data_IF_957349445720
#
_entry.id   IF_957349445720
#
_cell.length_a   1.000
_cell.length_b   1.000
_cell.length_c   1.000
_cell.angle_alpha   90.00
_cell.angle_beta   90.00
_cell.angle_gamma   90.00
#
_symmetry.space_group_name_H-M   'P 1'
#
loop_
_entity.id
_entity.type
_entity.pdbx_description
1 polymer ?
#
# COMPACT_ATOMS: atom_id res chain seq x y z
N UNK A 1 8.21 3.22 25.33
CA UNK A 1 6.64 2.54 25.06
C UNK A 1 7.28 1.53 24.76
N UNK A 2 6.92 0.14 24.93
CA UNK A 2 7.21 -0.85 24.44
C UNK A 2 6.14 -1.14 23.83
N UNK A 3 5.98 -2.65 22.86
CA UNK A 3 5.34 -2.72 21.84
C UNK A 3 4.01 -3.57 22.84
N UNK A 4 4.17 -3.87 23.69
CA UNK A 4 2.60 -4.66 24.36
C UNK A 4 2.40 -3.46 25.20
N UNK A 5 3.15 -2.68 26.20
CA UNK A 5 2.44 -1.28 26.79
C UNK A 5 1.74 -0.34 25.50
N UNK A 6 2.39 -0.38 24.70
CA UNK A 6 1.11 0.77 23.50
C UNK A 6 0.41 -0.08 22.91
N UNK A 7 0.11 -1.48 23.09
CA UNK A 7 -0.87 -2.31 22.24
C UNK A 7 -2.09 -1.97 23.36
N UNK A 8 -1.43 -2.10 24.99
CA UNK A 8 -2.56 -2.23 25.98
C UNK A 8 -3.04 -0.66 26.31
N UNK A 9 -2.26 0.25 25.64
CA UNK A 9 -2.83 1.72 25.58
C UNK A 9 -3.53 1.92 24.90
N UNK A 10 -3.51 1.59 23.55
CA UNK A 10 -4.43 1.43 22.33
C UNK A 10 -5.76 1.02 22.71
N UNK A 11 -5.45 -0.28 23.29
CA UNK A 11 -6.54 -0.81 23.46
C UNK A 11 -7.77 0.01 24.49
N UNK A 12 -7.21 0.08 25.83
CA UNK A 12 -7.64 1.05 26.51
C UNK A 12 -8.40 2.47 26.08
N UNK A 13 -7.54 3.20 24.89
CA UNK A 13 -7.94 4.26 24.13
C UNK A 13 -9.61 3.62 23.31
N UNK A 14 -9.44 2.55 22.97
CA UNK A 14 -10.77 1.79 22.36
C UNK A 14 -11.68 1.64 22.73
N UNK A 15 -11.65 1.65 24.05
CA UNK A 15 -12.48 1.04 24.80
C UNK A 15 -13.14 2.21 25.81
N UNK A 16 -12.44 3.34 25.47
CA UNK A 16 -13.14 5.03 26.28
C UNK A 16 -12.51 5.08 27.49
N UNK A 17 -11.74 4.08 27.97
CA UNK A 17 -11.00 3.85 29.47
C UNK A 17 -9.92 4.37 29.91
N UNK A 18 -9.60 4.96 28.40
CA UNK A 18 -8.24 5.75 28.46
C UNK A 18 -8.09 7.50 29.54
N UNK A 19 -7.65 7.37 30.87
CA UNK A 19 -7.11 8.56 31.38
C UNK A 19 -7.24 9.76 29.74
N UNK A 20 -7.25 11.22 30.76
CA UNK A 20 -6.96 12.84 29.79
C UNK A 20 -5.16 12.12 29.56
N UNK A 21 -4.63 11.69 30.46
CA UNK A 21 -3.11 11.57 30.53
C UNK A 21 -2.74 10.18 29.12
N UNK A 22 -2.99 9.57 29.44
CA UNK A 22 -2.76 8.02 28.39
C UNK A 22 -3.28 8.51 26.82
N UNK A 23 -4.67 9.44 26.73
CA UNK A 23 -4.81 10.01 25.33
C UNK A 23 -4.19 10.99 24.81
N UNK A 24 -3.23 11.75 25.73
CA UNK A 24 -2.02 12.63 25.44
C UNK A 24 -0.89 11.93 24.90
N UNK A 25 -1.12 10.93 26.03
CA UNK A 25 0.45 9.83 25.35
C UNK A 25 0.52 8.98 24.00
N UNK A 26 -0.63 9.01 23.76
CA UNK A 26 -1.62 8.08 22.16
C UNK A 26 -1.00 9.37 21.15
N UNK A 27 -1.58 10.70 21.79
CA UNK A 27 -1.60 11.42 20.70
C UNK A 27 -0.23 11.62 20.38
N UNK A 28 1.06 12.43 21.52
CA UNK A 28 1.98 12.34 21.55
C UNK A 28 2.42 11.54 20.73
N UNK A 29 3.03 10.53 20.88
CA UNK A 29 2.98 9.32 20.23
C UNK A 29 3.26 9.16 18.73
N UNK A 30 1.89 9.57 18.56
CA UNK A 30 1.45 9.59 16.89
C UNK A 30 2.03 10.30 16.23
N UNK A 31 2.04 11.45 16.36
CA UNK A 31 2.56 13.44 16.25
C UNK A 31 4.13 13.10 16.30
N UNK A 32 4.79 12.14 17.38
CA UNK A 32 6.19 11.84 16.96
C UNK A 32 6.81 11.11 15.67
N UNK A 33 5.70 10.66 15.65
CA UNK A 33 5.88 9.44 14.39
C UNK A 33 6.03 10.37 12.78
N UNK A 34 5.44 11.21 12.75
CA UNK A 34 5.00 12.45 11.62
C UNK A 34 6.10 13.33 11.62
N UNK A 35 6.83 13.80 13.01
CA UNK A 35 7.52 14.19 13.06
C UNK A 35 8.57 14.00 12.36
N UNK A 36 8.81 13.01 12.96
CA UNK A 36 10.50 12.37 12.08
C UNK A 36 10.35 12.08 10.95
N UNK A 37 9.21 12.17 10.12
CA UNK A 37 8.73 11.70 8.94
C UNK A 37 9.24 13.40 8.27
N UNK A 38 8.43 14.47 9.17
CA UNK A 38 8.66 15.23 8.75
C UNK A 38 10.25 16.44 8.81
N UNK A 39 11.07 15.94 9.57
CA UNK A 39 12.20 16.33 10.50
C UNK A 39 13.50 15.55 9.13
N UNK A 40 12.85 15.05 8.39
CA UNK A 40 13.39 13.72 7.44
C UNK A 40 12.81 15.23 5.75
N UNK A 41 12.00 16.01 5.63
CA UNK A 41 12.19 16.93 4.36
C UNK A 41 12.59 18.16 5.17
N UNK A 42 13.14 18.58 6.11
CA UNK A 42 13.81 19.93 6.87
C UNK A 42 15.02 19.87 6.32
N UNK A 43 15.72 18.58 5.66
CA UNK A 43 16.94 18.59 5.42
C UNK A 43 17.18 18.79 4.03
N UNK A 44 16.38 19.65 3.36
CA UNK A 44 16.91 20.21 2.29
C UNK A 44 18.05 21.01 2.24
N UNK A 45 19.06 20.70 1.39
CA UNK A 45 20.25 21.15 1.33
C UNK A 45 19.83 22.16 0.29
N UNK A 46 20.49 23.62 0.54
CA UNK A 46 20.71 25.00 -0.33
C UNK A 46 20.65 24.20 -1.69
N UNK A 47 21.42 23.28 -1.82
CA UNK A 47 21.67 22.24 -3.10
C UNK A 47 20.73 22.09 -4.11
N UNK A 48 19.52 21.43 -3.44
CA UNK A 48 18.33 20.81 -4.09
C UNK A 48 17.59 21.62 -4.17
N UNK A 49 17.11 22.77 -3.42
CA UNK A 49 16.34 24.12 -3.96
C UNK A 49 17.18 24.82 -5.64
N UNK A 50 18.38 24.38 -5.43
CA UNK A 50 19.12 25.51 -6.42
C UNK A 50 19.06 23.98 -8.05
N UNK A 51 18.59 22.86 -7.75
CA UNK A 51 18.18 21.86 -8.38
C UNK A 51 16.87 22.35 -8.92
N UNK A 52 16.54 22.17 -8.00
CA UNK A 52 14.55 21.84 -8.62
C UNK A 52 14.39 23.46 -9.40
N UNK A 53 14.62 24.48 -8.97
CA UNK A 53 14.86 25.74 -9.70
C UNK A 53 14.99 25.96 -10.95
N UNK A 54 16.46 25.08 -10.90
CA UNK A 54 17.49 24.66 -12.56
C UNK A 54 16.10 24.04 -13.62
N UNK A 55 15.69 22.79 -12.88
CA UNK A 55 14.67 22.02 -13.57
C UNK A 55 13.18 22.55 -13.93
N UNK A 56 12.69 23.61 -13.12
CA UNK A 56 11.78 24.36 -13.09
C UNK A 56 11.74 25.62 -14.58
N UNK A 57 12.99 26.06 -14.80
CA UNK A 57 13.84 26.95 -15.27
C UNK A 57 13.94 26.55 -17.04
N UNK A 58 14.52 24.79 -16.90
CA UNK A 58 14.16 24.20 -17.99
C UNK A 58 12.96 24.06 -18.61
N UNK A 59 12.03 23.49 -17.81
CA UNK A 59 10.53 23.17 -18.27
C UNK A 59 9.52 24.36 -18.71
N UNK A 60 10.18 25.48 -17.97
CA UNK A 60 9.53 26.74 -19.01
C UNK A 60 10.15 27.40 -20.18
N UNK A 61 11.62 27.13 -20.45
CA UNK A 61 12.27 27.18 -21.65
C UNK A 61 12.27 26.81 -22.38
N UNK A 62 11.67 25.37 -22.50
CA UNK A 62 11.05 24.26 -24.03
C UNK A 62 9.55 24.10 -24.21
N UNK A 63 9.22 25.44 -24.91
CA UNK A 63 7.76 25.69 -25.26
C UNK A 63 7.95 24.28 -26.64
N UNK A 64 7.91 23.18 -26.47
CA UNK A 64 7.86 22.10 -27.22
C UNK A 64 7.18 22.70 -28.59
N UNK A 65 7.26 23.01 -29.58
CA UNK A 65 6.66 23.47 -31.02
C UNK A 65 6.33 22.01 -31.11
N UNK A 66 4.70 21.74 -31.33
CA UNK A 66 4.24 21.23 -31.66
C UNK A 66 4.43 20.07 -32.77
N UNK A 67 5.21 19.41 -32.92
CA UNK A 67 5.81 18.43 -34.32
C UNK A 67 4.48 18.05 -35.07
N UNK A 68 4.84 18.95 -36.36
CA UNK A 68 3.48 18.72 -37.20
C UNK A 68 3.39 17.28 -37.09
N UNK A 69 1.99 16.76 -37.10
CA UNK A 69 1.60 15.21 -36.74
C UNK A 69 1.92 14.86 -38.24
N UNK A 70 2.13 13.58 -38.51
CA UNK A 70 2.50 13.13 -39.81
C UNK A 70 0.93 13.03 -40.56
N UNK A 71 1.29 14.13 -41.95
CA UNK A 71 -0.05 13.90 -42.45
C UNK A 71 -0.05 12.10 -43.15
N UNK A 72 -1.00 12.03 -42.41
CA UNK A 72 -2.21 10.29 -43.09
C UNK A 72 -2.89 11.18 -44.51
N UNK A 73 -2.15 10.55 -45.41
CA UNK A 73 -2.69 10.75 -46.31
C UNK A 73 -4.07 9.77 -46.27
N UNK A 74 -4.96 10.15 -46.43
CA UNK A 74 -6.45 9.46 -46.75
C UNK A 74 -6.32 9.12 -48.20
N UNK A 75 -6.16 7.98 -48.68
CA UNK A 75 -6.58 7.19 -49.71
C UNK A 75 -8.08 7.56 -50.03
N UNK A 76 -8.95 8.66 -50.04
CA UNK A 76 -9.73 8.38 -50.54
C UNK A 76 -10.41 7.67 -52.16
N UNK A 77 -11.35 6.94 -52.19
CA UNK A 77 -11.37 5.83 -53.19
C UNK A 77 -11.95 6.67 -54.33
N UNK A 78 -11.32 7.06 -54.93
CA UNK A 78 -11.90 7.97 -56.60
C UNK A 78 -13.16 7.27 -56.78
N UNK A 79 -14.61 6.54 -56.61
CA UNK A 79 -15.62 5.73 -57.14
C UNK A 79 -16.75 6.25 -56.53
N UNK A 80 -16.35 7.77 -56.28
CA UNK A 80 -17.78 8.57 -55.53
C UNK A 80 -18.38 9.82 -56.14
N UNK A 81 -17.62 10.14 -57.80
CA UNK A 81 -17.74 11.20 -58.14
C UNK A 81 -18.28 10.99 -59.56
N UNK A 82 -19.45 9.93 -59.53
CA UNK A 82 -20.29 10.00 -60.92
C UNK A 82 -21.62 9.08 -61.04
N UNK A 83 -21.99 10.22 -61.26
CA UNK A 83 -23.90 10.43 -61.38
C UNK A 83 -25.34 10.64 -60.58
N UNK A 84 -25.94 11.39 -60.75
CA UNK A 84 -27.20 12.37 -60.39
C UNK A 84 -28.00 11.43 -60.58
N UNK A 85 -28.13 10.24 -59.87
CA UNK A 85 -29.52 9.61 -60.04
C UNK A 85 -30.12 8.91 -58.25
N UNK A 86 -30.05 9.57 -57.80
CA UNK A 86 -29.95 8.90 -56.45
C UNK A 86 -30.99 9.09 -55.91
N UNK A 87 -31.65 9.81 -55.66
CA UNK A 87 -32.94 10.97 -54.97
C UNK A 87 -34.04 10.19 -54.81
N UNK A 88 -34.25 8.85 -55.50
CA UNK A 88 -35.69 7.91 -55.51
C UNK A 88 -35.10 7.30 -54.13
N UNK A 89 -34.45 6.57 -54.10
CA UNK A 89 -34.62 5.58 -52.92
C UNK A 89 -34.25 5.57 -51.61
N UNK A 90 -33.65 6.84 -51.59
CA UNK A 90 -33.52 7.47 -49.73
C UNK A 90 -34.46 7.36 -48.68
N UNK A 91 -35.84 7.84 -49.21
CA UNK A 91 -36.80 7.95 -47.95
C UNK A 91 -37.51 6.78 -47.62
N UNK A 92 -37.31 5.52 -48.28
CA UNK A 92 -38.25 4.84 -47.89
C UNK A 92 -36.91 3.62 -46.56
N UNK A 93 -36.29 4.10 -46.74
CA UNK A 93 -34.82 2.94 -45.75
C UNK A 93 -34.93 3.78 -44.41
N UNK A 94 -34.98 5.01 -44.43
CA UNK A 94 -34.83 6.10 -43.47
C UNK A 94 -36.07 5.60 -42.09
N UNK A 95 -37.28 5.25 -42.39
CA UNK A 95 -38.32 5.24 -41.63
C UNK A 95 -38.50 4.01 -41.63
N UNK A 96 -37.68 2.72 -41.98
CA UNK A 96 -37.18 1.36 -41.63
C UNK A 96 -36.32 1.46 -40.55
N UNK A 97 -35.15 2.03 -41.11
CA UNK A 97 -33.74 2.39 -39.90
C UNK A 97 -34.08 2.95 -38.71
N UNK A 98 -35.16 3.71 -38.68
CA UNK A 98 -35.54 4.57 -37.39
C UNK A 98 -35.81 3.71 -36.42
N UNK A 99 -36.89 2.94 -36.75
CA UNK A 99 -37.91 2.14 -36.04
C UNK A 99 -37.30 1.19 -35.25
N UNK A 100 -36.23 0.30 -35.88
CA UNK A 100 -35.48 -0.71 -35.68
C UNK A 100 -34.17 -0.56 -34.75
N UNK A 101 -33.88 0.69 -34.49
CA UNK A 101 -32.62 1.29 -33.55
C UNK A 101 -32.76 1.46 -31.95
N UNK A 102 -33.76 2.05 -32.20
CA UNK A 102 -34.51 2.25 -30.92
C UNK A 102 -34.95 1.35 -30.02
N UNK A 103 -34.80 0.59 -30.27
CA UNK A 103 -34.61 -0.64 -28.81
C UNK A 103 -33.22 -0.82 -28.81
N UNK A 104 -32.39 -1.03 -29.95
CA UNK A 104 -30.97 -1.85 -29.61
C UNK A 104 -30.00 -0.26 -28.75
N UNK A 105 -30.70 0.49 -28.75
CA UNK A 105 -29.52 1.80 -28.39
C UNK A 105 -30.16 1.91 -26.51
N UNK A 106 -31.49 1.63 -26.39
CA UNK A 106 -31.97 1.45 -24.81
C UNK A 106 -30.88 0.23 -24.85
N UNK A 107 -30.43 -0.61 -25.05
CA UNK A 107 -29.57 -2.05 -24.68
C UNK A 107 -28.42 -1.82 -24.08
N UNK A 108 -27.92 -0.79 -24.55
CA UNK A 108 -26.29 -0.59 -24.34
C UNK A 108 -26.21 0.84 -23.65
N UNK A 109 -27.17 0.79 -23.05
CA UNK A 109 -27.06 1.80 -21.67
C UNK A 109 -27.36 1.47 -20.34
N UNK A 110 -27.97 -0.09 -20.46
CA UNK A 110 -28.18 -0.37 -19.58
C UNK A 110 -26.82 -1.60 -18.32
N UNK A 111 -25.97 -1.62 -18.66
CA UNK A 111 -24.05 -1.89 -18.15
C UNK A 111 -23.67 -1.13 -17.45
N UNK A 112 -24.17 -0.58 -16.84
CA UNK A 112 -23.02 0.86 -15.85
C UNK A 112 -24.03 1.10 -14.83
N UNK A 113 -24.78 0.64 -13.82
CA UNK A 113 -25.36 0.59 -13.08
C UNK A 113 -24.64 -0.46 -11.67
N UNK A 114 -23.30 0.16 -11.26
CA UNK A 114 -23.07 -0.15 -9.77
C UNK A 114 -23.95 0.40 -8.64
N UNK A 115 -24.45 -1.50 -8.84
CA UNK A 115 -25.42 -0.90 -7.62
C UNK A 115 -24.93 -0.51 -6.02
N UNK A 116 -24.83 0.74 -6.10
CA UNK A 116 -24.87 1.40 -4.58
C UNK A 116 -26.09 1.28 -3.89
N UNK A 117 -26.34 0.14 -3.24
CA UNK A 117 -28.00 -0.17 -2.76
C UNK A 117 -27.72 0.65 -1.46
N UNK A 118 -28.36 2.02 -1.27
CA UNK A 118 -28.35 2.20 0.05
C UNK A 118 -29.76 1.88 1.14
N UNK A 119 -29.45 0.53 1.67
CA UNK A 119 -30.08 -0.06 2.18
C UNK A 119 -31.17 0.96 3.28
N UNK A 120 -32.60 0.82 3.69
CA UNK A 120 -33.22 1.59 3.97
C UNK A 120 -33.10 1.86 5.87
N UNK A 121 -31.69 0.90 6.22
CA UNK A 121 -31.34 1.18 7.84
C UNK A 121 -30.17 2.05 7.97
N UNK A 122 -29.74 2.57 7.00
CA UNK A 122 -28.89 3.87 7.21
C UNK A 122 -27.04 2.82 6.64
N UNK A 123 -27.06 1.68 5.91
CA UNK A 123 -26.17 1.37 5.96
C UNK A 123 -25.59 1.10 4.04
N UNK A 124 -24.68 1.72 3.67
CA UNK A 124 -24.33 1.54 2.65
C UNK A 124 -23.51 0.21 2.09
N UNK A 125 -23.75 -0.39 0.92
CA UNK A 125 -22.97 -1.29 0.53
C UNK A 125 -22.41 -1.45 -1.01
N UNK A 126 -21.37 -1.53 -1.03
CA UNK A 126 -20.07 -1.83 -2.63
C UNK A 126 -20.20 -2.96 -2.56
N UNK A 127 -20.37 -3.45 -3.98
CA UNK A 127 -19.81 -4.76 -4.69
C UNK A 127 -19.11 -4.78 -5.91
N UNK A 128 -18.03 -4.85 -5.71
CA UNK A 128 -17.32 -4.86 -7.23
C UNK A 128 -17.37 -6.15 -7.75
N UNK A 129 -18.62 -6.31 -8.56
CA UNK A 129 -18.47 -7.46 -9.77
C UNK A 129 -17.60 -7.22 -11.13
N UNK A 130 -17.11 -5.99 -11.30
CA UNK A 130 -16.09 -5.73 -12.48
C UNK A 130 -14.68 -6.86 -12.11
N UNK A 131 -14.16 -6.57 -13.19
CA UNK A 131 -13.00 -7.32 -13.39
C UNK A 131 -11.87 -6.45 -13.33
N UNK A 132 -12.05 -4.85 -12.77
CA UNK A 132 -10.74 -4.08 -12.52
C UNK A 132 -11.22 -3.64 -11.28
N UNK A 133 -9.94 -3.05 -10.81
CA UNK A 133 -10.38 -2.54 -9.37
C UNK A 133 -11.00 -1.46 -9.63
N UNK A 134 -12.08 -0.80 -8.19
CA UNK A 134 -12.88 0.15 -7.91
C UNK A 134 -12.42 1.06 -6.36
N UNK A 135 -12.42 2.24 -7.11
CA UNK A 135 -11.84 3.10 -5.97
C UNK A 135 -12.77 4.01 -5.38
N UNK A 136 -13.13 3.61 -3.96
CA UNK A 136 -14.54 4.13 -3.04
C UNK A 136 -14.07 5.50 -2.43
N UNK A 137 -14.72 6.34 -2.23
CA UNK A 137 -14.46 7.24 -1.54
C UNK A 137 -15.20 7.63 -0.28
N UNK A 138 -15.16 7.29 1.22
CA UNK A 138 -15.86 6.80 2.41
C UNK A 138 -16.02 8.78 2.93
N UNK A 139 -17.21 8.60 3.33
CA UNK A 139 -17.97 9.66 4.16
C UNK A 139 -16.75 10.49 4.95
N UNK A 140 -15.79 9.90 5.74
CA UNK A 140 -14.47 10.35 6.39
C UNK A 140 -13.19 10.60 5.72
N UNK A 141 -13.32 11.16 4.49
CA UNK A 141 -12.00 11.18 3.28
C UNK A 141 -11.56 10.16 3.28
N UNK A 142 -11.65 9.33 4.06
CA UNK A 142 -10.15 7.51 3.71
C UNK A 142 -11.11 7.15 2.45
N UNK A 143 -10.03 6.54 1.81
CA UNK A 143 -10.06 5.86 -0.08
C UNK A 143 -9.84 4.50 0.82
N UNK A 144 -10.55 3.32 -0.01
CA UNK A 144 -10.53 2.17 -0.62
C UNK A 144 -10.78 2.12 -1.48
N UNK A 145 -9.44 0.79 -2.11
CA UNK A 145 -9.24 0.63 -3.59
C UNK A 145 -10.08 -1.01 -3.32
N UNK A 146 -11.07 -1.42 -3.76
CA UNK A 146 -11.77 -2.62 -3.72
C UNK A 146 -11.29 -3.66 -5.07
N UNK A 147 -10.79 -4.63 -4.76
CA UNK A 147 -10.10 -5.40 -5.96
C UNK A 147 -11.92 -6.11 -6.53
N UNK A 148 -11.87 -6.62 -7.38
CA UNK A 148 -12.80 -7.68 -8.16
C UNK A 148 -13.25 -8.77 -7.13
N UNK A 149 -14.30 -9.13 -7.41
CA UNK A 149 -15.15 -10.15 -6.74
C UNK A 149 -15.49 -9.32 -4.82
N UNK A 150 -14.83 -8.28 -4.22
CA UNK A 150 -14.74 -8.11 -3.02
C UNK A 150 -15.78 -6.98 -2.45
N UNK A 151 -16.88 -7.08 -1.63
CA UNK A 151 -17.89 -6.34 -1.22
C UNK A 151 -17.33 -5.66 0.13
N UNK A 152 -17.75 -4.17 0.41
CA UNK A 152 -17.89 -2.99 1.11
C UNK A 152 -18.55 -2.70 1.77
N UNK A 153 -18.78 -2.90 3.12
CA UNK A 153 -20.08 -2.23 3.84
C UNK A 153 -20.26 -1.53 4.80
N UNK A 154 -20.62 -0.18 5.08
CA UNK A 154 -20.18 0.37 6.32
C UNK A 154 -21.61 1.38 6.65
N UNK A 155 -21.98 2.68 7.52
CA UNK A 155 -22.61 3.17 7.80
C UNK A 155 -22.53 4.53 6.87
N UNK A 156 -23.90 5.12 6.26
CA UNK A 156 -23.82 5.97 5.37
C UNK A 156 -22.91 7.57 6.10
N UNK A 157 -22.91 7.90 7.14
CA UNK A 157 -22.37 8.62 7.85
C UNK A 157 -20.99 8.30 8.56
N UNK A 158 -20.81 7.23 8.81
CA UNK A 158 -19.40 6.81 9.43
C UNK A 158 -19.71 7.26 11.03
N UNK A 159 -21.03 7.55 11.80
CA UNK A 159 -20.66 8.62 12.61
C UNK A 159 -20.54 8.00 13.76
N UNK A 160 -20.05 8.39 15.19
CA UNK A 160 -19.81 7.61 16.34
C UNK A 160 -18.83 7.76 16.74
N UNK A 161 -17.90 7.39 17.85
CA UNK A 161 -16.77 6.92 18.32
C UNK A 161 -15.87 6.53 17.47
N UNK A 162 -16.83 5.79 16.68
CA UNK A 162 -15.49 4.87 16.15
C UNK A 162 -16.30 4.44 14.03
N UNK A 163 -15.06 4.27 12.98
CA UNK A 163 -15.65 4.58 12.47
C UNK A 163 -15.40 2.66 11.97
N UNK A 164 -16.23 2.19 11.64
CA UNK A 164 -16.75 1.08 11.07
C UNK A 164 -16.75 0.50 9.69
N UNK A 165 -16.16 -0.45 9.37
CA UNK A 165 -16.42 -1.09 7.79
C UNK A 165 -16.09 -2.21 7.82
N UNK A 166 -16.94 -3.23 6.80
CA UNK A 166 -17.18 -4.52 6.69
C UNK A 166 -16.67 -4.95 5.35
N UNK A 167 -15.33 -5.36 5.36
CA UNK A 167 -15.14 -6.35 4.06
C UNK A 167 -15.13 -7.86 3.88
N UNK A 168 -15.47 -8.13 2.49
CA UNK A 168 -15.29 -9.45 2.33
C UNK A 168 -14.96 -9.18 1.40
N UNK A 169 -13.14 -10.13 0.82
CA UNK A 169 -12.41 -10.14 -0.28
C UNK A 169 -10.98 -9.53 -0.18
N UNK A 170 -10.75 -8.20 -0.84
CA UNK A 170 -9.16 -7.77 -0.61
C UNK A 170 -9.76 -6.21 -1.13
N UNK A 171 -9.31 -5.10 -0.35
CA UNK A 171 -8.81 -3.93 -0.62
C UNK A 171 -7.86 -3.89 -0.03
N UNK A 172 -7.17 -2.36 -0.48
CA UNK A 172 -6.01 -1.44 -0.37
C UNK A 172 -7.03 -0.51 0.63
N UNK A 173 -6.77 0.30 1.64
CA UNK A 173 -7.18 1.06 2.19
C UNK A 173 -6.19 1.76 2.58
N UNK A 174 -6.63 3.16 2.61
CA UNK A 174 -5.94 4.67 2.59
C UNK A 174 -6.73 5.59 3.68
N UNK A 175 -6.21 5.08 5.18
CA UNK A 175 -7.62 5.60 5.90
C UNK A 175 -7.05 7.23 6.52
N UNK A 176 -7.69 8.06 6.35
CA UNK A 176 -7.52 9.33 6.90
C UNK A 176 -7.60 9.25 8.43
N UNK A 177 -6.01 10.45 8.57
CA UNK A 177 -5.79 10.19 10.14
C UNK A 177 -6.78 10.96 11.28
N UNK A 178 -7.34 10.36 11.85
CA UNK A 178 -8.14 10.43 13.02
C UNK A 178 -7.69 9.39 14.12
N UNK A 179 -6.78 10.50 15.29
CA UNK A 179 -6.63 9.62 16.12
C UNK A 179 -7.88 9.43 17.38
N UNK A 180 -8.92 10.21 17.64
CA UNK A 180 -9.68 10.63 18.55
C UNK A 180 -11.04 9.65 18.07
N UNK A 181 -10.97 9.28 16.18
CA UNK A 181 -11.82 7.99 15.89
C UNK A 181 -11.37 6.52 15.38
N UNK A 182 -10.98 6.22 16.01
CA UNK A 182 -10.12 4.84 15.80
C UNK A 182 -10.73 4.05 14.12
N UNK A 183 -10.77 3.23 12.71
CA UNK A 183 -10.87 3.27 11.78
C UNK A 183 -10.99 1.66 12.19
N UNK A 184 -11.75 0.80 11.86
CA UNK A 184 -12.14 -0.86 12.04
C UNK A 184 -12.26 -1.59 10.77
N UNK A 185 -11.33 -2.09 10.58
CA UNK A 185 -11.84 -2.75 9.15
C UNK A 185 -12.34 -4.24 10.19
N UNK A 186 -13.58 -5.29 9.67
CA UNK A 186 -14.13 -5.94 10.37
C UNK A 186 -14.23 -7.17 8.66
N UNK A 187 -13.72 -8.02 9.34
CA UNK A 187 -13.36 -9.37 8.43
C UNK A 187 -14.12 -10.62 9.20
N UNK A 188 -14.69 -11.75 8.55
CA UNK A 188 -14.94 -13.00 8.69
C UNK A 188 -13.60 -13.52 9.92
N UNK A 189 -12.93 -13.42 9.57
CA UNK A 189 -11.44 -13.95 10.20
C UNK A 189 -10.82 -12.81 11.57
N UNK A 190 -10.65 -11.58 10.82
CA UNK A 190 -9.82 -10.47 12.01
C UNK A 190 -10.64 -9.49 11.88
N UNK A 191 -10.41 -8.58 12.98
CA UNK A 191 -10.51 -7.19 12.80
C UNK A 191 -9.39 -6.19 13.30
N UNK A 192 -9.12 -5.46 12.18
CA UNK A 192 -8.03 -4.62 11.94
C UNK A 192 -8.12 -3.07 12.54
N UNK A 193 -7.99 -2.63 13.18
CA UNK A 193 -7.89 -1.25 13.87
C UNK A 193 -6.49 -0.52 13.46
N UNK A 194 -6.65 1.11 13.30
CA UNK A 194 -6.35 1.66 12.89
C UNK A 194 -6.57 3.36 13.05
N UNK A 195 -5.98 4.07 13.11
CA UNK A 195 -6.11 5.49 13.40
C UNK A 195 -5.75 6.67 12.17
N UNK A 196 -4.84 6.07 11.56
CA UNK A 196 -4.59 6.99 9.77
C UNK A 196 -3.36 6.48 9.34
N UNK A 197 -3.71 5.20 8.80
CA UNK A 197 -2.35 4.30 7.60
C UNK A 197 -3.18 3.70 6.29
N UNK A 198 -2.12 3.27 5.51
CA UNK A 198 -2.13 3.06 4.60
C UNK A 198 -1.67 1.39 4.33
N UNK A 199 -2.93 0.59 4.10
CA UNK A 199 -2.56 -1.17 4.48
C UNK A 199 -3.38 -1.84 3.16
N UNK A 200 -3.12 -2.97 3.44
CA UNK A 200 -3.88 -4.09 2.63
C UNK A 200 -4.42 -4.96 3.59
N UNK A 201 -5.85 -5.91 3.15
CA UNK A 201 -6.39 -6.77 3.62
C UNK A 201 -7.33 -7.79 2.65
N UNK A 202 -7.16 -8.72 2.66
CA UNK A 202 -7.31 -9.99 1.85
C UNK A 202 -8.11 -10.75 3.19
N UNK A 203 -9.26 -11.00 2.79
CA UNK A 203 -10.19 -11.96 3.61
C UNK A 203 -11.21 -12.61 2.94
N UNK A 204 -11.11 -13.33 1.73
CA UNK A 204 -11.94 -13.91 0.98
C UNK A 204 -12.71 -14.48 2.16
N UNK A 205 -14.28 -14.98 1.77
CA UNK A 205 -15.16 -16.02 2.69
C UNK A 205 -14.72 -17.39 1.96
N UNK A 206 -14.86 -18.16 2.88
CA UNK A 206 -14.03 -19.64 3.04
C UNK A 206 -12.83 -19.56 2.70
N UNK A 207 -11.70 -18.65 2.72
CA UNK A 207 -10.53 -18.73 2.42
C UNK A 207 -10.03 -19.38 3.78
N UNK A 208 -8.79 -19.95 3.53
CA UNK A 208 -8.13 -20.97 4.64
C UNK A 208 -7.67 -19.66 4.99
N UNK A 209 -7.28 -18.19 4.61
CA UNK A 209 -6.36 -17.31 5.62
C UNK A 209 -6.82 -16.19 5.05
N UNK A 210 -6.75 -15.32 6.92
CA UNK A 210 -6.48 -14.14 5.95
C UNK A 210 -5.20 -12.97 6.29
N UNK A 211 -5.00 -12.02 5.49
CA UNK A 211 -3.47 -11.02 5.35
C UNK A 211 -3.94 -10.15 5.56
N UNK A 212 -3.54 -9.28 6.34
CA UNK A 212 -3.06 -7.65 6.74
C UNK A 212 -2.07 -7.42 6.30
N UNK A 213 -1.67 -6.23 5.42
CA UNK A 213 -0.04 -5.81 5.48
C UNK A 213 -0.27 -4.25 5.26
N UNK A 214 0.97 -3.79 5.93
CA UNK A 214 0.89 -2.22 6.05
C UNK A 214 1.79 -1.99 5.55
N UNK A 215 1.45 -0.68 4.31
CA UNK A 215 2.57 0.04 3.71
C UNK A 215 2.82 1.52 4.30
N UNK A 216 2.05 1.71 5.05
CA UNK A 216 2.38 3.20 6.00
C UNK A 216 1.48 3.03 7.76
N UNK A 217 1.89 3.53 8.20
CA UNK A 217 1.90 4.06 9.82
C UNK A 217 1.54 3.08 10.56
N UNK A 218 1.04 2.30 11.24
CA UNK A 218 0.36 1.19 12.13
C UNK A 218 -1.02 0.49 12.53
N UNK A 219 -1.47 -0.53 13.08
CA UNK A 219 -2.06 -1.56 12.28
C UNK A 219 -1.98 -2.59 13.59
N UNK A 220 -3.21 -2.32 14.55
CA UNK A 220 -3.32 -3.73 15.24
C UNK A 220 -4.26 -4.58 14.60
N UNK A 221 -3.91 -5.75 14.48
CA UNK A 221 -4.99 -7.07 13.98
C UNK A 221 -5.28 -8.23 15.22
N UNK A 222 -6.37 -8.23 15.57
CA UNK A 222 -6.88 -9.20 16.31
C UNK A 222 -7.93 -10.73 15.69
N UNK A 223 -7.86 -11.65 15.97
CA UNK A 223 -8.51 -12.40 15.63
C UNK A 223 -10.04 -12.12 16.10
N UNK A 224 -11.31 -12.42 14.91
CA UNK A 224 -12.59 -12.14 15.10
C UNK A 224 -12.86 -14.07 15.96
N UNK A 225 -13.54 -13.37 17.29
CA UNK A 225 -14.18 -14.80 17.48
C UNK A 225 -15.84 -14.98 16.66
N UNK A 226 -16.04 -16.33 16.55
CA UNK A 226 -17.33 -16.70 15.67
C UNK A 226 -18.78 -16.06 16.72
N UNK A 227 -18.73 -15.96 18.09
CA UNK A 227 -19.03 -15.56 18.79
C UNK A 227 -19.45 -13.67 19.11
N UNK A 228 -18.68 -12.94 18.25
CA UNK A 228 -19.16 -11.78 18.75
C UNK A 228 -19.34 -10.73 17.30
N UNK A 229 -19.81 -11.67 16.05
CA UNK A 229 -20.54 -11.28 14.93
C UNK A 229 -21.66 -10.04 15.10
N UNK A 230 -22.55 -10.28 16.71
CA UNK A 230 -23.78 -9.60 17.31
C UNK A 230 -22.98 -8.20 18.16
N UNK A 231 -22.36 -7.58 17.67
CA UNK A 231 -22.68 -6.05 18.47
C UNK A 231 -22.29 -5.91 20.19
N UNK A 232 -21.25 -6.47 20.07
CA UNK A 232 -20.69 -6.49 21.88
C UNK A 232 -19.00 -5.72 21.73
N UNK A 233 -18.96 -5.07 22.73
CA UNK A 233 -17.44 -4.23 22.43
C UNK A 233 -16.63 -5.04 22.90
N UNK A 234 -15.56 -5.19 22.09
CA UNK A 234 -14.22 -6.29 22.19
C UNK A 234 -13.93 -6.52 23.35
N UNK A 235 -14.03 -7.92 23.87
CA UNK A 235 -13.41 -8.60 24.80
C UNK A 235 -11.88 -8.71 24.63
N UNK A 236 -10.90 -8.16 25.77
CA UNK A 236 -9.34 -8.15 25.96
C UNK A 236 -8.87 -9.94 26.06
N UNK A 237 -9.73 -10.74 24.84
CA UNK A 237 -9.51 -12.44 25.67
C UNK A 237 -7.92 -12.71 24.68
N UNK A 238 -7.75 -11.98 23.33
CA UNK A 238 -6.20 -12.92 23.09
C UNK A 238 -5.82 -11.32 22.51
N UNK A 239 -4.22 -11.36 22.85
CA UNK A 239 -3.46 -10.22 22.46
C UNK A 239 -3.36 -10.28 20.80
N UNK A 240 -3.57 -8.93 20.38
CA UNK A 240 -3.62 -9.03 19.07
C UNK A 240 -1.93 -8.70 18.72
N UNK A 241 -1.47 -8.41 17.16
CA UNK A 241 -0.53 -8.28 16.72
C UNK A 241 -0.16 -6.64 16.34
N UNK A 242 0.82 -5.81 16.59
CA UNK A 242 1.09 -4.79 16.30
C UNK A 242 1.68 -4.85 14.71
N UNK A 243 1.68 -4.35 13.41
CA UNK A 243 2.69 -4.31 11.64
C UNK A 243 2.47 -3.05 12.22
N UNK A 244 3.95 -2.69 11.88
CA UNK A 244 4.54 -1.43 11.56
C UNK A 244 4.57 -1.83 9.89
N UNK A 245 4.85 -1.09 9.02
CA UNK A 245 5.26 -0.68 7.77
C UNK A 245 6.76 -1.76 7.03
N UNK A 246 5.88 -2.19 5.91
CA UNK A 246 6.75 -3.36 5.10
C UNK A 246 6.93 -4.80 6.15
N UNK A 247 5.75 -4.90 7.19
CA UNK A 247 4.88 -5.94 7.89
C UNK A 247 3.74 -6.17 7.28
N UNK A 248 3.66 -8.04 7.37
CA UNK A 248 2.13 -8.54 7.29
C UNK A 248 1.75 -8.93 8.21
N UNK A 249 0.88 -9.71 8.67
CA UNK A 249 0.04 -10.79 9.39
C UNK A 249 -0.62 -11.70 8.35
N UNK A 250 -0.23 -12.65 8.79
CA UNK A 250 -0.99 -14.07 7.85
C UNK A 250 -1.82 -14.55 9.23
N UNK A 251 -3.58 -14.77 9.05
CA UNK A 251 -4.47 -15.29 9.78
C UNK A 251 -4.66 -16.74 9.45
N UNK A 252 -4.30 -17.57 10.16
CA UNK A 252 -4.51 -19.37 9.81
C UNK A 252 -6.20 -19.46 10.39
N UNK A 253 -6.90 -19.90 9.55
CA UNK A 253 -8.42 -20.23 10.12
C UNK A 253 -8.54 -21.83 10.56
N UNK A 254 -7.25 -22.89 10.04
CA UNK A 254 -7.19 -23.94 10.43
C UNK A 254 -6.61 -23.98 12.03
N UNK A 255 -5.45 -23.27 12.21
CA UNK A 255 -4.60 -22.91 13.54
C UNK A 255 -5.35 -21.85 14.32
N UNK A 256 -5.95 -21.35 14.20
CA UNK A 256 -6.49 -19.77 14.98
C UNK A 256 -5.41 -19.19 15.63
N UNK A 257 -4.32 -19.32 14.08
CA UNK A 257 -3.01 -18.17 14.80
C UNK A 257 -2.85 -17.18 13.65
N UNK A 258 -1.65 -16.28 14.62
CA UNK A 258 -1.90 -14.72 13.45
C UNK A 258 -0.03 -15.38 13.50
N UNK A 259 0.40 -15.13 12.14
CA UNK A 259 1.66 -15.58 11.94
C UNK A 259 2.65 -14.05 11.61
N UNK A 260 3.07 -13.16 11.98
CA UNK A 260 3.81 -11.61 11.96
C UNK A 260 4.81 -12.28 10.85
N UNK A 261 5.14 -11.51 10.05
CA UNK A 261 6.16 -11.47 8.86
C UNK A 261 6.48 -10.45 8.27
N UNK A 262 7.69 -10.21 7.23
CA UNK A 262 7.63 -9.33 6.49
C UNK A 262 7.06 -9.52 5.33
N UNK A 263 6.63 -8.35 4.61
CA UNK A 263 5.99 -8.53 3.05
C UNK A 263 6.69 -9.23 2.05
N UNK A 264 6.62 -9.89 0.96
CA UNK A 264 7.25 -10.24 0.19
C UNK A 264 7.92 -9.08 -0.66
N UNK A 265 7.48 -8.18 -0.97
CA UNK A 265 8.35 -6.84 -1.45
C UNK A 265 8.21 -5.31 -0.35
N UNK A 266 9.47 -5.43 0.68
CA UNK A 266 9.26 -4.21 1.51
C UNK A 266 9.54 -3.15 0.41
N UNK A 267 8.91 -2.01 0.80
CA UNK A 267 8.89 -0.60 -0.16
C UNK A 267 9.88 -0.38 0.93
N UNK A 268 10.77 0.82 -0.04
CA UNK A 268 11.97 2.23 0.51
C UNK A 268 10.66 3.06 1.36
N UNK A 269 10.76 3.42 2.64
CA UNK A 269 9.81 3.98 3.36
C UNK A 269 10.97 5.73 3.69
N UNK A 270 12.39 5.28 3.39
CA UNK A 270 13.68 6.93 3.45
C UNK A 270 13.65 6.63 2.50
N UNK A 271 13.77 7.57 1.48
CA UNK A 271 14.19 7.69 0.36
C UNK A 271 15.57 8.24 -0.03
N UNK A 272 16.55 7.55 -0.19
CA UNK A 272 18.26 7.64 -0.48
C UNK A 272 18.80 6.88 -1.73
N UNK A 273 19.92 7.25 -2.16
CA UNK A 273 20.47 7.11 -2.87
C UNK A 273 21.34 5.78 -2.25
N UNK A 274 21.70 4.54 -3.17
CA UNK A 274 22.36 3.21 -2.59
C UNK A 274 23.32 3.29 -3.60
N UNK A 275 24.47 4.02 -3.56
CA UNK A 275 25.77 4.04 -3.64
C UNK A 275 27.10 4.05 -2.41
N UNK A 276 27.71 2.93 -2.90
CA UNK A 276 28.88 2.71 -1.92
C UNK A 276 30.07 2.35 -2.44
N UNK A 277 30.96 3.67 -2.30
CA UNK A 277 32.19 2.85 -2.59
C UNK A 277 33.01 3.03 -1.17
N UNK A 278 33.89 1.73 -1.46
CA UNK A 278 34.88 1.48 -0.46
C UNK A 278 34.53 1.64 1.03
N UNK A 279 32.80 1.30 1.41
CA UNK A 279 32.13 1.55 2.50
C UNK A 279 32.17 0.20 3.18
N UNK A 280 32.26 0.60 4.89
CA UNK A 280 32.14 -0.34 5.88
C UNK A 280 30.43 -1.34 5.47
N UNK A 281 30.58 -2.31 5.60
CA UNK A 281 29.19 -3.35 5.55
C UNK A 281 28.51 -3.34 6.28
N UNK A 282 28.94 -2.83 7.44
CA UNK A 282 28.15 -2.01 8.62
C UNK A 282 26.96 -0.85 8.62
N UNK A 283 28.20 0.02 7.67
CA UNK A 283 26.92 1.25 7.31
C UNK A 283 26.22 0.86 6.40
N UNK A 284 26.46 -0.09 5.14
CA UNK A 284 25.42 -0.22 3.95
C UNK A 284 24.00 -0.80 4.49
N UNK A 285 24.37 -2.11 5.74
CA UNK A 285 23.25 -2.51 6.26
C UNK A 285 22.67 -1.78 6.70
N UNK A 286 23.13 -0.73 7.68
CA UNK A 286 22.83 0.44 8.34
C UNK A 286 21.82 1.11 7.66
N UNK A 287 22.30 1.31 6.32
CA UNK A 287 21.25 2.52 5.75
C UNK A 287 20.37 1.66 4.80
N UNK A 288 20.52 0.18 4.64
CA UNK A 288 19.11 -0.21 4.31
C UNK A 288 18.08 -0.63 5.34
N UNK A 289 18.32 -0.89 6.58
CA UNK A 289 17.68 -1.02 7.65
C UNK A 289 17.15 0.66 7.68
N UNK A 290 17.46 1.70 7.94
CA UNK A 290 16.89 2.73 7.56
C UNK A 290 15.84 3.02 6.59
N UNK A 291 16.49 2.53 5.44
CA UNK A 291 15.70 3.06 4.28
C UNK A 291 14.26 2.29 4.34
N UNK A 292 14.27 0.91 4.92
CA UNK A 292 13.12 -0.07 4.49
C UNK A 292 12.49 0.09 6.04
N UNK A 293 13.11 0.03 6.90
CA UNK A 293 12.69 0.18 8.14
C UNK A 293 12.50 -1.65 8.82
N UNK A 294 12.88 -2.39 8.47
CA UNK A 294 13.31 -3.63 8.41
C UNK A 294 14.67 -4.15 9.72
N UNK A 295 14.67 -4.35 10.23
CA UNK A 295 15.51 -5.11 11.41
C UNK A 295 16.95 -5.98 10.64
N UNK A 296 18.20 -5.73 10.68
CA UNK A 296 19.00 -6.01 10.17
C UNK A 296 20.33 -6.42 11.16
N UNK A 297 20.12 -7.82 11.62
CA UNK A 297 21.05 -8.88 12.71
C UNK A 297 22.61 -8.71 11.92
N UNK A 298 23.36 -8.69 12.68
CA UNK A 298 24.98 -9.15 11.73
C UNK A 298 25.86 -9.41 12.90
N UNK A 299 26.81 -10.24 12.90
CA UNK A 299 27.69 -10.12 13.65
C UNK A 299 28.76 -9.03 13.23
N UNK A 300 28.76 -8.08 14.41
CA UNK A 300 30.07 -6.58 14.26
C UNK A 300 31.15 -7.13 14.24
N UNK A 301 31.66 -8.37 15.00
CA UNK A 301 33.02 -8.45 15.11
C UNK A 301 33.52 -9.15 13.67
N UNK A 302 32.72 -10.07 13.18
CA UNK A 302 33.31 -10.72 11.98
C UNK A 302 32.96 -9.94 10.59
N UNK A 303 32.13 -9.13 10.83
CA UNK A 303 32.16 -7.79 9.45
C UNK A 303 33.25 -6.51 9.94
N UNK A 304 33.88 -6.60 11.36
CA UNK A 304 34.70 -5.20 11.21
C UNK A 304 36.11 -5.61 10.42
N UNK A 305 36.11 -4.31 9.71
CA UNK A 305 36.77 -4.29 8.42
C UNK A 305 36.57 -4.44 6.87
N UNK A 306 35.74 -5.44 7.05
CA UNK A 306 35.09 -5.60 5.84
C UNK A 306 34.67 -4.54 5.00
N UNK A 307 34.68 -3.61 3.66
CA UNK A 307 34.69 -3.13 2.78
C UNK A 307 33.62 -3.28 1.44
N UNK A 308 32.72 -2.74 1.05
CA UNK A 308 32.32 -2.86 -0.36
C UNK A 308 31.93 -1.55 -1.50
N UNK A 309 32.40 -1.86 -2.29
CA UNK A 309 31.89 -1.24 -3.27
C UNK A 309 30.88 -1.81 -4.14
N UNK A 310 29.99 -1.22 -4.13
CA UNK A 310 28.11 -1.68 -5.00
C UNK A 310 27.76 -0.58 -4.52
N UNK A 311 26.62 -0.26 -6.06
CA UNK A 311 25.41 0.30 -6.49
C UNK A 311 24.50 -0.46 -6.21
N UNK A 312 23.29 0.04 -6.22
CA UNK A 312 22.22 -0.46 -6.23
C UNK A 312 20.85 0.58 -6.74
N UNK A 313 20.30 -0.05 -7.85
CA UNK A 313 19.29 0.42 -8.65
C UNK A 313 17.83 0.21 -8.24
N UNK A 314 16.82 -0.49 -8.49
CA UNK A 314 15.73 -0.69 -8.51
C UNK A 314 15.29 -1.97 -7.75
N UNK A 315 16.11 -2.88 -7.63
CA UNK A 315 15.99 -3.81 -7.11
C UNK A 315 15.39 -3.49 -5.69
N UNK A 316 14.58 -5.15 -5.12
CA UNK A 316 13.75 -5.16 -3.95
C UNK A 316 14.69 -5.51 -3.11
N UNK A 317 14.22 -5.23 -2.11
CA UNK A 317 15.28 -5.13 -0.40
C UNK A 317 16.06 -6.84 -0.51
N UNK A 318 15.41 -7.75 -0.32
CA UNK A 318 16.08 -9.16 -0.51
C UNK A 318 16.77 -9.44 -1.69
N UNK A 319 16.71 -8.43 -3.02
CA UNK A 319 17.97 -9.40 -3.95
C UNK A 319 18.93 -8.18 -3.88
N UNK A 320 18.98 -7.38 -3.33
CA UNK A 320 19.98 -5.78 -2.65
C UNK A 320 20.74 -6.91 -1.80
N UNK A 321 20.16 -7.22 -0.59
CA UNK A 321 20.94 -8.16 0.19
C UNK A 321 21.39 -9.24 -0.28
N UNK A 322 20.45 -10.09 -1.53
CA UNK A 322 21.29 -11.29 -2.15
C UNK A 322 22.56 -11.13 -2.49
N UNK A 323 22.63 -9.60 -3.55
CA UNK A 323 24.06 -9.38 -3.96
C UNK A 323 24.96 -8.87 -2.97
N UNK A 324 24.63 -8.34 -1.70
CA UNK A 324 25.62 -8.15 -0.95
C UNK A 324 26.04 -9.09 0.00
N UNK A 325 25.24 -10.09 0.15
CA UNK A 325 25.64 -11.33 0.71
C UNK A 325 26.50 -12.33 -0.26
N UNK A 326 26.37 -12.20 -1.62
CA UNK A 326 26.87 -12.81 -2.54
C UNK A 326 28.43 -12.40 -2.83
N UNK A 327 28.65 -11.12 -2.58
CA UNK A 327 30.00 -10.71 -2.64
C UNK A 327 30.80 -10.59 -1.24
N UNK A 328 30.22 -10.81 -0.34
CA UNK A 328 30.70 -11.64 0.76
C UNK A 328 31.12 -12.62 1.23
N UNK A 329 30.79 -13.74 0.36
CA UNK A 329 30.65 -15.15 0.46
C UNK A 329 29.55 -15.07 1.84
N UNK A 330 28.74 -14.58 2.28
CA UNK A 330 27.77 -14.76 3.12
C UNK A 330 26.32 -15.31 2.75
N UNK A 331 25.39 -15.35 3.40
CA UNK A 331 24.09 -15.63 3.26
C UNK A 331 23.31 -14.59 4.52
N UNK A 332 21.49 -14.34 4.37
CA UNK A 332 20.67 -14.10 4.96
C UNK A 332 20.00 -15.16 5.63
N UNK A 333 18.97 -14.90 6.47
CA UNK A 333 18.18 -16.04 6.90
C UNK A 333 17.05 -15.00 7.63
N UNK A 334 15.33 -15.13 6.91
CA UNK A 334 14.38 -14.58 7.95
C UNK A 334 13.48 -14.88 8.95
N UNK A 335 13.59 -14.75 9.81
CA UNK A 335 12.81 -15.08 11.25
C UNK A 335 11.71 -13.57 11.42
N UNK A 336 10.56 -14.07 11.58
CA UNK A 336 9.48 -13.10 11.56
C UNK A 336 9.34 -11.70 10.96
N UNK A 337 10.05 -10.63 11.55
CA UNK A 337 10.25 -9.40 10.95
C UNK A 337 11.87 -9.00 10.74
N UNK A 338 12.54 -9.68 10.95
CA UNK A 338 13.73 -9.36 11.16
C UNK A 338 14.57 -10.25 9.85
N UNK A 339 15.88 -10.26 9.47
CA UNK A 339 16.74 -10.22 8.72
C UNK A 339 18.13 -10.25 9.37
N UNK A 340 18.56 -11.45 9.61
CA UNK A 340 19.68 -11.97 10.26
C UNK A 340 20.75 -12.58 9.07
N UNK A 341 21.92 -12.02 8.89
CA UNK A 341 23.03 -11.95 7.85
C UNK A 341 24.10 -12.75 8.63
N UNK A 342 24.31 -14.09 7.87
CA UNK A 342 25.37 -15.03 8.32
C UNK A 342 26.92 -14.72 7.23
N UNK A 343 27.55 -14.63 8.61
CA UNK A 343 29.52 -14.31 7.48
C UNK A 343 30.42 -15.09 7.82
N UNK A 344 31.49 -15.68 7.47
CA UNK A 344 32.58 -16.04 8.08
C UNK A 344 32.97 -14.85 8.15
N UNK A 345 33.27 -13.75 8.32
CA UNK A 345 33.94 -12.45 8.21
C UNK A 345 34.74 -12.42 6.47
N UNK A 346 35.01 -11.38 6.55
CA UNK A 346 36.06 -11.09 5.37
C UNK A 346 37.43 -11.72 5.70
N UNK A 347 37.96 -12.38 4.77
CA UNK A 347 39.26 -12.94 4.94
C UNK A 347 40.11 -11.77 4.18
N UNK A 348 41.09 -10.77 4.93
CA UNK A 348 42.00 -9.95 4.49
C UNK A 348 42.90 -11.07 3.46
N UNK A 349 42.71 -10.47 1.82
CA UNK A 349 43.05 -11.00 1.20
C UNK A 349 45.10 -11.41 1.51
N UNK A 350 46.05 -12.31 1.54
CA UNK A 350 47.00 -12.66 2.32
C UNK A 350 47.87 -11.31 1.11
N UNK A 351 48.78 -10.55 1.63
CA UNK A 351 49.34 -9.71 1.05
C UNK A 351 49.94 -10.46 -0.47
N UNK A 352 50.08 -9.49 -1.52
CA UNK A 352 50.87 -10.18 -2.62
C UNK A 352 51.90 -10.29 -2.23
N UNK A 353 52.97 -11.37 -2.23
CA UNK A 353 54.07 -11.76 -1.81
C UNK A 353 54.50 -10.30 -2.67
N UNK A 354 55.68 -9.71 -2.54
CA UNK A 354 56.49 -9.00 -3.75
C UNK A 354 57.48 -9.68 -4.23
N UNK A 355 56.73 -9.95 -5.89
CA UNK A 355 57.71 -11.08 -6.71
C UNK A 355 59.05 -11.03 -6.42
N UNK A 356 59.85 -12.13 -6.20
CA UNK A 356 60.84 -13.18 -6.51
C UNK A 356 61.23 -12.73 -7.84
#
# INVERSE_FOLDING_TARGET
>A
VTEAEFYLLLQRYLDGRCTPAERAQVTRWYDQLQTQEAGSQSLVSPNQQAVEAAIWQRLRLDPAQPKPAPRVRQLAPAWWQAAPVRWAAGVGLLALGLGGLLPLARHWQATEAATAGTSANGWTSHRNATHQVQVLQLPDASRVTLQPGSSLRYTTALAGARREVYLEGEAFFQVHKNPARPFLVFTKQVVTTVLGTSFDVKAYPGGAQALVAVREGKVSVQPRQAAQLDATPLHPAKAGVLLLPNQQVVYSVASHHLKKELVDKPAVLVPQAFEFEERPVAEVLATLEKAYGVPILFDKQKLAGCTVSITFYDEPLFEKLGLLCKSLGAYYTLADTQITIHSTGCQAHPPLLPGS
#
